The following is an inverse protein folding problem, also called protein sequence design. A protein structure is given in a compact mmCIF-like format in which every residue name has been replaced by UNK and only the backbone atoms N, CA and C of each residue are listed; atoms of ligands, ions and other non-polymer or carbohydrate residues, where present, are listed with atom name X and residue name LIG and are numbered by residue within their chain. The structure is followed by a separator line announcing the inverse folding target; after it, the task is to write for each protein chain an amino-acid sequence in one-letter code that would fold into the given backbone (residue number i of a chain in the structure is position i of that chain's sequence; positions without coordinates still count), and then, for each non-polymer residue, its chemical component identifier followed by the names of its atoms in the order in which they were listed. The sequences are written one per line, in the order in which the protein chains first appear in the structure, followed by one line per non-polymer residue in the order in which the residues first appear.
data_IF_916211680548
#
_entry.id   IF_916211680548
#
_cell.length_a   1.000
_cell.length_b   1.000
_cell.length_c   1.000
_cell.angle_alpha   90.00
_cell.angle_beta   90.00
_cell.angle_gamma   90.00
#
_symmetry.space_group_name_H-M   'P 1'
#
loop_
_entity.id
_entity.type
_entity.pdbx_description
1 polymer ?
#
# COMPACT_ATOMS: atom_id res chain seq x y z
N UNK A 1 -4.24 -8.75 12.94
CA UNK A 1 -3.78 -7.74 11.92
C UNK A 1 -4.37 -6.63 12.85
N UNK A 2 -3.59 -6.02 13.94
CA UNK A 2 -3.92 -4.74 14.69
C UNK A 2 -4.72 -3.68 13.75
N UNK A 3 -5.55 -3.27 14.77
CA UNK A 3 -6.41 -2.31 13.85
C UNK A 3 -5.32 -0.52 13.86
N UNK A 4 -4.60 -0.83 13.03
CA UNK A 4 -3.87 0.39 12.77
C UNK A 4 -4.64 1.65 12.08
N UNK A 5 -5.30 2.10 13.56
CA UNK A 5 -5.99 3.63 13.00
C UNK A 5 -5.51 4.74 11.98
N UNK A 6 -5.32 4.31 10.86
CA UNK A 6 -5.12 5.22 9.46
C UNK A 6 -3.64 5.46 9.02
N UNK A 7 -3.01 5.02 9.78
CA UNK A 7 -1.62 5.25 9.65
C UNK A 7 -0.65 4.16 8.80
N UNK A 8 0.01 4.76 7.43
CA UNK A 8 0.75 3.80 7.27
C UNK A 8 1.35 2.25 7.89
N UNK A 9 1.54 1.07 7.12
CA UNK A 9 2.33 0.31 7.88
C UNK A 9 3.44 -0.32 7.09
N UNK A 10 4.58 -0.69 7.67
CA UNK A 10 5.96 -0.46 6.57
C UNK A 10 6.59 -1.75 7.30
N UNK A 11 6.82 -2.49 6.23
CA UNK A 11 7.32 -3.90 6.51
C UNK A 11 8.65 -4.00 5.81
N UNK A 12 9.80 -4.16 6.76
CA UNK A 12 11.30 -4.18 6.25
C UNK A 12 11.54 -5.41 5.92
N UNK A 13 12.26 -5.63 4.72
CA UNK A 13 13.01 -6.89 4.09
C UNK A 13 14.11 -7.28 4.22
N UNK A 14 14.81 -8.15 4.72
CA UNK A 14 16.11 -8.40 4.65
C UNK A 14 16.81 -8.31 3.11
N UNK A 15 17.65 -7.28 2.65
CA UNK A 15 18.38 -7.27 1.26
C UNK A 15 18.87 -9.00 0.82
N UNK A 16 19.56 -9.31 1.79
CA UNK A 16 20.36 -10.70 1.90
C UNK A 16 19.51 -11.46 1.09
N UNK A 17 18.14 -11.46 1.32
CA UNK A 17 17.50 -12.85 1.20
C UNK A 17 16.81 -12.52 -0.46
N UNK A 18 16.78 -11.45 -0.70
CA UNK A 18 16.13 -11.15 -2.14
C UNK A 18 17.32 -10.91 -3.24
N UNK A 19 18.65 -10.53 -2.80
CA UNK A 19 19.83 -10.40 -3.26
C UNK A 19 20.37 -12.17 -3.97
N UNK A 20 19.71 -13.44 -3.16
CA UNK A 20 20.14 -14.44 -3.21
C UNK A 20 19.30 -15.15 -4.33
N UNK A 21 18.10 -14.82 -3.86
CA UNK A 21 16.54 -15.51 -4.63
C UNK A 21 16.33 -14.75 -6.07
N UNK A 22 16.45 -13.35 -6.24
CA UNK A 22 16.59 -12.67 -7.65
C UNK A 22 18.31 -11.79 -8.13
N UNK A 23 18.80 -13.10 -8.15
CA UNK A 23 20.28 -12.12 -8.54
C UNK A 23 20.45 -11.01 -9.90
N UNK A 24 19.48 -11.59 -11.31
CA UNK A 24 19.17 -11.07 -12.01
C UNK A 24 18.48 -9.60 -12.00
N UNK A 25 17.66 -9.26 -10.86
CA UNK A 25 16.49 -8.44 -11.09
C UNK A 25 16.49 -7.32 -10.34
N UNK A 26 17.51 -6.57 -9.99
CA UNK A 26 17.91 -5.89 -9.24
C UNK A 26 16.28 -4.23 -9.37
N UNK A 27 16.17 -4.08 -10.64
CA UNK A 27 15.44 -3.29 -10.83
C UNK A 27 13.73 -4.06 -10.96
N UNK A 28 13.40 -4.41 -11.00
CA UNK A 28 11.80 -5.29 -11.29
C UNK A 28 11.34 -5.67 -9.43
N UNK A 29 12.42 -5.39 -8.50
CA UNK A 29 11.82 -5.69 -7.30
C UNK A 29 10.18 -4.80 -6.95
N UNK A 30 10.87 -3.21 -7.27
CA UNK A 30 9.52 -2.16 -6.61
C UNK A 30 8.72 -2.35 -7.85
N UNK A 31 7.51 -2.44 -6.81
CA UNK A 31 6.12 -2.10 -7.34
C UNK A 31 4.93 -1.57 -6.52
N UNK A 32 3.94 -1.34 -7.20
CA UNK A 32 2.93 -0.53 -6.57
C UNK A 32 1.62 -1.43 -6.76
N UNK A 33 0.77 -1.76 -6.23
CA UNK A 33 -0.59 -2.39 -5.97
C UNK A 33 -1.70 -1.96 -5.39
N UNK A 34 -2.50 -1.81 -6.17
CA UNK A 34 -4.02 -1.18 -6.04
C UNK A 34 -5.16 -2.42 -5.58
N UNK A 35 -5.05 -2.73 -4.36
CA UNK A 35 -6.37 -3.85 -4.07
C UNK A 35 -7.63 -3.05 -3.51
N UNK A 36 -8.78 -4.19 -4.24
CA UNK A 36 -9.92 -3.48 -3.75
C UNK A 36 -10.79 -4.67 -4.61
N UNK A 37 -11.78 -5.14 -3.02
CA UNK A 37 -12.22 -6.54 -3.55
C UNK A 37 -11.14 -7.86 -4.06
N UNK A 38 -10.03 -8.00 -2.68
CA UNK A 38 -9.50 -9.28 -3.59
C UNK A 38 -8.95 -9.01 -5.01
N UNK A 39 -8.67 -7.78 -5.28
CA UNK A 39 -8.24 -7.90 -7.16
C UNK A 39 -7.80 -6.40 -7.27
N UNK A 40 -6.79 -6.88 -7.65
CA UNK A 40 -5.87 -5.41 -8.45
C UNK A 40 -6.56 -4.36 -9.31
N UNK A 41 -6.36 -3.38 -8.96
CA UNK A 41 -7.26 -2.09 -10.00
C UNK A 41 -5.95 -2.10 -10.88
N UNK A 42 -4.86 -1.67 -10.96
CA UNK A 42 -3.83 -1.62 -11.78
C UNK A 42 -2.99 -2.42 -12.38
N UNK A 43 -2.35 -2.34 -13.46
CA UNK A 43 -1.57 -3.32 -14.56
C UNK A 43 -0.28 -3.45 -13.29
N UNK A 44 -0.40 -4.96 -13.35
CA UNK A 44 0.44 -5.35 -12.47
C UNK A 44 1.19 -6.68 -13.21
N UNK A 45 1.18 -7.00 -14.45
CA UNK A 45 1.91 -7.88 -15.41
C UNK A 45 3.33 -7.80 -15.59
N UNK A 46 3.73 -6.95 -15.58
CA UNK A 46 5.48 -6.55 -15.83
C UNK A 46 5.67 -6.82 -14.03
N UNK A 47 5.51 -6.89 -13.13
CA UNK A 47 6.28 -7.42 -12.06
C UNK A 47 5.69 -9.08 -11.57
N UNK A 48 6.30 -9.70 -11.06
CA UNK A 48 6.36 -11.51 -10.98
C UNK A 48 5.93 -10.97 -9.30
N UNK A 49 6.23 -10.30 -8.58
CA UNK A 49 6.23 -10.09 -7.12
C UNK A 49 5.08 -9.36 -6.72
N UNK A 50 4.36 -8.56 -7.38
CA UNK A 50 2.67 -8.24 -7.29
C UNK A 50 1.63 -9.00 -7.79
N UNK A 51 2.63 -9.95 -8.77
CA UNK A 51 1.42 -11.06 -8.85
C UNK A 51 1.49 -12.11 -7.82
N UNK A 52 2.85 -12.87 -7.12
CA UNK A 52 2.63 -13.53 -6.38
C UNK A 52 1.83 -13.04 -5.18
N UNK A 53 2.40 -11.91 -4.24
CA UNK A 53 1.25 -11.34 -3.39
C UNK A 53 -0.35 -10.93 -3.63
N UNK A 54 -0.42 -10.86 -4.86
CA UNK A 54 -2.14 -10.68 -5.04
C UNK A 54 -2.41 -11.84 -4.83
N UNK A 55 -1.82 -13.16 -5.00
CA UNK A 55 -2.30 -14.76 -4.96
C UNK A 55 -2.35 -14.92 -3.23
N UNK A 56 -1.58 -14.79 -2.70
CA UNK A 56 -0.95 -14.55 -1.19
C UNK A 56 -2.45 -13.77 -0.45
N UNK A 57 -2.57 -12.40 -1.17
CA UNK A 57 -3.82 -11.84 -0.47
C UNK A 57 -4.91 -11.91 -0.73
N UNK A 58 -5.29 -12.72 -1.86
CA UNK A 58 -6.79 -13.47 -2.14
C UNK A 58 -6.91 -14.80 -1.31
N UNK A 59 -5.68 -15.84 -0.95
CA UNK A 59 -6.29 -16.86 -0.01
C UNK A 59 -6.74 -15.91 1.44
N UNK A 60 -5.94 -15.10 1.53
CA UNK A 60 -6.85 -14.35 3.52
C UNK A 60 -7.67 -13.86 3.40
N UNK A 61 -8.85 -14.62 4.16
CA UNK A 61 -9.56 -14.50 4.43
C UNK A 61 -10.18 -12.57 5.13
N UNK A 62 -8.99 -12.44 5.96
CA UNK A 62 -8.90 -11.02 6.59
C UNK A 62 -9.19 -10.04 5.41
N UNK A 63 -8.07 -10.48 4.67
CA UNK A 63 -7.66 -9.10 3.35
C UNK A 63 -9.37 -8.98 2.31
N UNK A 64 -9.78 -9.89 2.16
CA UNK A 64 -10.86 -10.24 1.14
C UNK A 64 -12.12 -8.94 2.18
N UNK A 65 -11.94 -9.31 3.85
CA UNK A 65 -13.08 -8.93 4.07
C UNK A 65 -12.91 -7.10 4.85
N UNK A 66 -11.57 -7.35 4.86
CA UNK A 66 -10.91 -5.58 4.88
C UNK A 66 -11.25 -5.01 3.13
N UNK A 67 -10.76 -5.50 2.42
CA UNK A 67 -10.48 -4.72 1.14
C UNK A 67 -12.21 -4.85 0.28
N UNK A 68 -12.78 -5.18 0.68
CA UNK A 68 -14.32 -5.32 0.53
C UNK A 68 -15.18 -3.72 0.31
N UNK A 69 -14.64 -3.25 1.01
CA UNK A 69 -15.38 -2.38 1.58
C UNK A 69 -14.27 -0.73 1.75
N UNK A 70 -13.07 -1.21 1.06
CA UNK A 70 -12.23 0.08 1.26
C UNK A 70 -11.14 -0.54 0.11
N UNK A 71 -10.05 0.79 -0.55
CA UNK A 71 -9.25 0.63 -1.41
C UNK A 71 -7.84 0.71 -0.43
N UNK A 72 -6.91 -0.47 -0.79
CA UNK A 72 -5.52 -0.64 -0.05
C UNK A 72 -4.32 -0.73 -0.86
N UNK A 73 -3.24 0.77 -1.08
CA UNK A 73 -2.43 0.56 -1.40
C UNK A 73 -0.59 -0.08 -1.28
N UNK A 74 0.00 -0.76 -1.67
CA UNK A 74 0.42 -1.70 -1.45
C UNK A 74 1.63 -1.20 -2.00
N UNK A 75 2.98 -0.69 -1.97
CA UNK A 75 4.29 0.36 -2.81
C UNK A 75 5.08 -0.86 -1.79
N UNK A 76 5.94 -1.57 -2.75
CA UNK A 76 7.28 -2.28 -2.31
C UNK A 76 8.61 -1.10 -3.58
N UNK A 77 9.29 -0.71 -2.01
CA UNK A 77 10.41 0.35 -2.70
C UNK A 77 11.81 -0.79 -2.80
N UNK A 78 12.60 0.05 -3.76
CA UNK A 78 13.93 -0.37 -3.98
C UNK A 78 15.03 -0.74 -2.72
N UNK A 79 14.53 -0.41 -1.49
CA UNK A 79 15.02 -0.62 -0.40
C UNK A 79 14.72 -1.35 0.52
N UNK A 80 13.57 -2.16 -0.12
CA UNK A 80 12.88 -3.63 0.23
C UNK A 80 11.98 -3.28 1.73
N UNK A 81 11.54 -2.46 0.95
CA UNK A 81 10.58 -1.49 2.21
C UNK A 81 8.83 -2.17 1.29
N UNK A 82 7.86 -2.69 1.94
CA UNK A 82 6.88 -3.04 1.90
C UNK A 82 6.00 -1.80 2.70
N UNK A 83 5.08 -0.49 1.90
CA UNK A 83 4.35 0.21 2.68
C UNK A 83 2.50 -0.37 2.35
N UNK A 84 2.49 -0.09 3.21
CA UNK A 84 0.53 -0.83 2.78
C UNK A 84 -0.07 0.62 3.87
N UNK A 85 -1.11 1.38 2.96
CA UNK A 85 -1.80 2.09 3.18
C UNK A 85 -3.59 1.84 2.41
N UNK A 86 -4.29 2.45 3.25
CA UNK A 86 -5.80 2.47 2.96
C UNK A 86 -6.02 3.14 2.08
N UNK A 87 -6.25 3.76 0.35
CA UNK A 87 -6.64 4.36 -0.27
C UNK A 87 -8.07 4.99 -0.06
N UNK A 88 -7.61 6.13 0.93
CA UNK A 88 -8.71 6.37 1.23
C UNK A 88 -8.65 7.30 2.68
N UNK A 89 -7.43 8.05 3.01
CA UNK A 89 -7.76 9.58 3.77
C UNK A 89 -6.56 10.32 3.43
N UNK A 90 -6.50 10.99 2.32
CA UNK A 90 -6.70 12.01 1.71
C UNK A 90 -6.66 12.70 3.13
N UNK A 91 -5.46 13.06 4.31
CA UNK A 91 -6.02 13.74 5.35
C UNK A 91 -6.41 15.09 4.51
N UNK A 92 -7.69 16.04 4.98
CA UNK A 92 -8.11 17.05 4.94
C UNK A 92 -7.16 17.97 5.25
N UNK A 93 -6.45 18.35 4.14
CA UNK A 93 -5.76 19.47 4.36
C UNK A 93 -6.19 20.72 3.61
N UNK A 94 -7.53 21.24 3.65
CA UNK A 94 -8.04 22.10 2.66
C UNK A 94 -9.43 22.37 3.91
N UNK A 95 -9.58 22.57 5.17
CA UNK A 95 -10.41 23.26 5.86
C UNK A 95 -10.13 24.09 7.24
N UNK A 96 -8.85 24.43 7.09
CA UNK A 96 -8.22 25.50 8.38
C UNK A 96 -7.77 26.89 8.12
N UNK A 97 -8.03 27.49 6.65
CA UNK A 97 -7.83 28.94 6.73
C UNK A 97 -9.23 29.60 6.27
N UNK A 98 -9.94 29.58 6.82
CA UNK A 98 -11.28 30.33 6.27
C UNK A 98 -12.43 30.47 7.39
N UNK A 99 -11.63 30.72 8.98
CA UNK A 99 -12.91 31.30 9.57
C UNK A 99 -12.45 31.42 10.79
N UNK A 100 -11.27 32.92 10.30
CA UNK A 100 -10.49 33.68 11.93
C UNK A 100 -10.45 34.74 11.22
N UNK A 101 -11.98 35.46 10.42
CA UNK A 101 -12.31 36.87 10.67
C UNK A 101 -13.87 37.27 10.59
N UNK A 102 -13.91 36.66 11.80
CA UNK A 102 -14.96 37.41 13.15
C UNK A 102 -14.73 39.02 13.82
N UNK A 103 -15.15 39.63 13.25
CA UNK A 103 -14.69 40.75 14.25
C UNK A 103 -13.29 41.49 14.52
N UNK A 104 -13.44 42.59 13.83
CA UNK A 104 -12.52 43.60 13.98
C UNK A 104 -13.10 44.95 13.18
N UNK A 105 -13.88 45.83 14.40
CA UNK A 105 -14.61 46.91 13.60
C UNK A 105 -14.93 47.91 12.90
#
# INVERSE_FOLDING_TARGET
MIDADGAVQHYSFSSHEFTREYPKRKTDLAFLLYLHSSKALNNIKSSELAQSLLLTLQESKTVTALTSESTYEFLFDEHFVLHVRKAGVKGNKMNEKSNMVANRT
#
